data_IF_367975975635
#
_entry.id   IF_367975975635
#
_cell.length_a   1.000
_cell.length_b   1.000
_cell.length_c   1.000
_cell.angle_alpha   90.00
_cell.angle_beta   90.00
_cell.angle_gamma   90.00
#
_symmetry.space_group_name_H-M   'P 1'
#
loop_
_entity.id
_entity.type
_entity.pdbx_description
1 polymer ?
#
# COMPACT_ATOMS: atom_id res chain seq x y z
N UNK A 1 -11.46 -2.67 -26.54
CA UNK A 1 -10.34 -2.00 -25.80
C UNK A 1 -11.25 -2.68 -24.13
N UNK A 2 -10.52 -2.75 -23.71
CA UNK A 2 -10.98 -3.35 -22.32
C UNK A 2 -10.73 -1.95 -21.84
N UNK A 3 -11.84 -2.17 -20.81
CA UNK A 3 -12.36 -0.38 -20.25
C UNK A 3 -11.66 -0.74 -18.70
N UNK A 4 -11.04 0.54 -18.29
CA UNK A 4 -10.37 0.89 -17.11
C UNK A 4 -10.45 0.43 -16.03
N UNK A 5 -11.88 0.73 -15.99
CA UNK A 5 -12.84 0.40 -14.53
C UNK A 5 -12.83 -1.24 -14.69
N UNK A 6 -12.42 -1.79 -15.85
CA UNK A 6 -12.69 -3.43 -14.97
C UNK A 6 -11.01 -4.28 -14.59
N UNK A 7 -9.98 -2.94 -15.28
CA UNK A 7 -8.18 -3.18 -14.60
C UNK A 7 -8.46 -3.02 -12.90
N UNK A 8 -9.45 -1.75 -12.91
CA UNK A 8 -9.65 -1.24 -11.38
C UNK A 8 -10.03 -2.24 -10.51
N UNK A 9 -10.78 -2.47 -10.88
CA UNK A 9 -11.78 -3.84 -10.13
C UNK A 9 -10.80 -5.06 -9.85
N UNK A 10 -10.09 -5.59 -10.90
CA UNK A 10 -9.34 -6.58 -11.16
C UNK A 10 -8.37 -6.43 -10.13
N UNK A 11 -7.40 -5.19 -10.04
CA UNK A 11 -6.38 -5.01 -9.64
C UNK A 11 -6.61 -4.57 -8.13
N UNK A 12 -7.84 -4.35 -7.34
CA UNK A 12 -8.67 -4.48 -6.29
C UNK A 12 -9.14 -5.68 -5.82
N UNK A 13 -8.74 -6.52 -6.89
CA UNK A 13 -10.12 -7.65 -6.14
C UNK A 13 -9.70 -8.81 -5.31
N UNK A 14 -10.11 -9.40 -4.31
CA UNK A 14 -9.89 -10.21 -2.78
C UNK A 14 -10.85 -11.06 -3.29
N UNK A 15 -10.58 -12.34 -2.59
CA UNK A 15 -11.15 -13.49 -2.37
C UNK A 15 -10.95 -14.64 -2.87
N UNK A 16 -12.06 -16.19 -3.52
CA UNK A 16 -11.43 -16.63 -4.03
C UNK A 16 -11.47 -16.24 -6.06
N UNK A 17 -10.79 -17.15 -6.81
CA UNK A 17 -11.31 -16.46 -8.50
C UNK A 17 -11.42 -17.46 -8.95
N UNK A 18 -11.54 -17.27 -10.08
CA UNK A 18 -11.52 -18.83 -11.06
C UNK A 18 -10.49 -19.31 -11.24
N UNK A 19 -10.04 -20.15 -10.53
CA UNK A 19 -8.75 -21.01 -10.84
C UNK A 19 -8.90 -22.12 -11.93
N UNK A 20 -10.12 -22.50 -13.03
CA UNK A 20 -9.52 -22.76 -14.08
C UNK A 20 -9.44 -21.92 -14.96
N UNK A 21 -9.98 -21.03 -14.61
CA UNK A 21 -9.98 -19.34 -16.07
C UNK A 21 -8.56 -19.46 -15.54
N UNK A 22 -7.60 -18.89 -14.26
CA UNK A 22 -6.36 -18.55 -14.28
C UNK A 22 -5.65 -19.62 -14.70
N UNK A 23 -5.76 -20.98 -14.48
CA UNK A 23 -5.08 -22.12 -14.92
C UNK A 23 -4.91 -22.38 -16.70
N UNK A 24 -6.26 -22.00 -17.22
CA UNK A 24 -6.08 -21.99 -18.48
C UNK A 24 -5.40 -20.83 -19.17
N UNK A 25 -5.42 -19.34 -18.49
CA UNK A 25 -4.40 -18.21 -18.87
C UNK A 25 -3.00 -18.58 -18.66
N UNK A 26 -2.88 -19.10 -17.66
CA UNK A 26 -1.07 -19.86 -17.47
C UNK A 26 -0.53 -20.70 -18.69
N UNK A 27 -1.57 -21.73 -19.10
CA UNK A 27 -1.02 -22.88 -20.42
C UNK A 27 -1.51 -22.15 -21.33
N UNK A 28 -1.76 -21.09 -21.57
CA UNK A 28 -2.16 -20.00 -22.86
C UNK A 28 -0.90 -19.12 -23.30
N UNK A 29 -0.42 -18.94 -22.02
CA UNK A 29 0.62 -17.70 -21.88
C UNK A 29 2.23 -19.06 -22.25
N UNK A 30 1.90 -19.89 -22.22
CA UNK A 30 2.82 -20.69 -21.98
C UNK A 30 2.98 -21.09 -23.83
N UNK A 31 1.83 -21.38 -24.52
CA UNK A 31 1.52 -22.19 -25.64
C UNK A 31 1.96 -20.53 -26.22
N UNK A 32 1.71 -19.35 -26.10
CA UNK A 32 2.40 -18.06 -26.63
C UNK A 32 3.80 -17.75 -26.70
N UNK A 33 4.30 -17.80 -26.24
CA UNK A 33 5.85 -18.18 -25.66
C UNK A 33 6.45 -19.50 -26.62
N UNK A 34 5.57 -20.18 -27.19
CA UNK A 34 6.64 -21.43 -27.89
C UNK A 34 6.85 -22.47 -26.66
N UNK A 35 6.25 -22.73 -25.80
CA UNK A 35 6.88 -23.48 -24.84
C UNK A 35 5.81 -24.90 -24.51
N UNK A 36 5.76 -25.72 -24.29
CA UNK A 36 5.49 -27.07 -23.72
C UNK A 36 4.30 -26.48 -22.55
N UNK A 37 3.32 -26.59 -22.47
CA UNK A 37 2.66 -26.25 -20.76
C UNK A 37 3.01 -26.91 -19.81
N UNK A 38 3.03 -26.29 -18.52
CA UNK A 38 3.48 -27.25 -17.48
C UNK A 38 3.04 -28.29 -17.39
N UNK A 39 3.28 -29.47 -16.39
CA UNK A 39 3.13 -30.22 -16.34
C UNK A 39 1.65 -30.32 -14.92
N UNK A 40 2.23 -29.23 -14.25
CA UNK A 40 1.33 -29.21 -12.61
C UNK A 40 1.33 -27.52 -12.75
N UNK A 41 0.21 -27.24 -11.94
CA UNK A 41 -0.03 -25.95 -11.68
C UNK A 41 -0.64 -26.18 -10.16
N UNK A 42 0.17 -25.77 -8.88
CA UNK A 42 0.40 -25.63 -8.03
C UNK A 42 -0.26 -24.24 -7.15
N UNK A 43 -1.07 -24.24 -6.29
CA UNK A 43 -2.27 -23.30 -5.77
C UNK A 43 -1.44 -22.95 -4.32
N UNK A 44 -1.28 -21.60 -4.00
CA UNK A 44 -1.06 -21.62 -2.46
C UNK A 44 -1.42 -20.37 -2.22
N UNK A 45 -1.78 -20.68 -0.73
CA UNK A 45 -2.76 -19.07 -0.30
C UNK A 45 -2.26 -18.11 -0.32
N UNK A 46 -0.73 -17.38 -0.89
CA UNK A 46 -0.60 -16.32 -0.67
C UNK A 46 0.90 -16.32 -1.40
N UNK A 47 1.24 -15.12 -1.84
CA UNK A 47 3.16 -14.77 -2.00
C UNK A 47 4.33 -15.43 -1.35
N UNK A 48 3.75 -15.41 0.14
CA UNK A 48 4.79 -16.00 0.80
C UNK A 48 5.15 -17.41 1.23
N UNK A 49 3.91 -17.88 1.13
CA UNK A 49 3.74 -19.40 0.85
C UNK A 49 4.58 -19.65 -0.34
N UNK A 50 4.32 -19.28 -1.57
CA UNK A 50 4.62 -19.71 -2.87
C UNK A 50 6.30 -19.26 -2.13
N UNK A 51 7.13 -18.40 -1.83
CA UNK A 51 8.08 -18.06 -1.70
C UNK A 51 9.00 -19.36 -0.46
N UNK A 52 8.30 -19.33 0.10
CA UNK A 52 8.48 -20.36 1.37
C UNK A 52 8.82 -21.98 0.47
N UNK A 53 7.74 -22.26 0.17
CA UNK A 53 7.73 -23.73 -0.74
C UNK A 53 8.98 -23.34 -1.69
N UNK A 54 9.17 -22.19 -2.53
CA UNK A 54 10.38 -22.17 -3.23
C UNK A 54 11.62 -22.54 -2.74
N UNK A 55 11.61 -21.65 -1.63
CA UNK A 55 13.28 -21.63 -0.59
C UNK A 55 13.47 -23.57 -0.20
N UNK A 56 12.41 -24.29 0.50
CA UNK A 56 12.57 -25.19 0.86
C UNK A 56 12.59 -26.13 -0.28
N UNK A 57 11.96 -26.41 -1.58
CA UNK A 57 11.54 -27.28 -2.43
C UNK A 57 10.14 -28.12 -1.85
N UNK A 58 9.41 -27.76 -1.16
CA UNK A 58 8.91 -28.83 -0.12
C UNK A 58 7.36 -27.49 -0.20
N UNK A 59 6.25 -28.48 0.03
CA UNK A 59 4.50 -28.31 0.51
C UNK A 59 5.09 -27.88 2.39
N UNK A 60 3.63 -27.06 2.40
CA UNK A 60 3.82 -27.03 3.64
C UNK A 60 3.71 -27.94 4.77
N UNK A 61 3.03 -29.24 4.68
CA UNK A 61 3.26 -30.90 5.21
C UNK A 61 4.16 -31.74 5.08
N UNK A 62 5.50 -30.67 3.97
CA UNK A 62 6.96 -31.46 4.34
C UNK A 62 7.37 -32.18 3.24
N UNK A 63 6.47 -32.41 2.40
CA UNK A 63 6.42 -33.31 1.13
C UNK A 63 7.01 -32.54 -0.03
N UNK A 64 7.71 -33.32 -0.94
CA UNK A 64 9.07 -32.77 -2.11
C UNK A 64 7.74 -32.22 -2.49
N UNK A 65 8.25 -30.36 -3.45
CA UNK A 65 7.49 -29.95 -4.85
C UNK A 65 7.58 -31.24 -5.60
N UNK A 66 8.95 -31.85 -5.71
CA UNK A 66 8.91 -32.34 -7.43
C UNK A 66 9.58 -31.19 -8.01
N UNK A 67 10.11 -32.07 -9.01
CA UNK A 67 10.94 -31.08 -10.21
C UNK A 67 9.87 -30.18 -10.67
N UNK A 68 10.72 -28.67 -10.70
CA UNK A 68 10.37 -27.11 -11.10
C UNK A 68 10.75 -27.14 -12.51
N UNK A 69 11.58 -28.05 -13.15
CA UNK A 69 12.85 -27.18 -13.85
C UNK A 69 13.39 -25.55 -14.07
N UNK A 70 13.63 -25.19 -15.17
CA UNK A 70 14.06 -23.79 -15.25
C UNK A 70 13.22 -23.00 -15.26
N UNK A 71 13.96 -22.06 -14.78
CA UNK A 71 12.76 -20.45 -14.66
C UNK A 71 12.22 -20.07 -15.74
N UNK A 72 11.31 -19.65 -16.65
CA UNK A 72 10.86 -18.84 -17.80
C UNK A 72 10.29 -18.16 -18.12
N UNK A 73 10.64 -17.45 -16.95
CA UNK A 73 9.59 -16.01 -16.90
C UNK A 73 9.90 -14.97 -17.95
N UNK A 74 11.16 -15.05 -18.38
CA UNK A 74 11.51 -13.99 -19.44
C UNK A 74 11.02 -14.57 -20.60
N UNK A 75 10.45 -15.91 -21.05
CA UNK A 75 10.23 -16.32 -21.86
C UNK A 75 8.69 -15.67 -21.88
N UNK A 76 7.80 -16.04 -20.86
CA UNK A 76 6.59 -16.18 -20.78
C UNK A 76 5.74 -14.67 -20.23
N UNK A 77 6.72 -14.07 -19.76
CA UNK A 77 6.12 -12.72 -19.49
C UNK A 77 7.57 -11.48 -19.95
N UNK A 78 8.94 -11.83 -19.79
CA UNK A 78 9.47 -10.12 -20.19
C UNK A 78 9.35 -10.31 -21.57
N UNK A 79 9.92 -11.48 -22.35
CA UNK A 79 9.66 -11.05 -23.73
C UNK A 79 8.14 -10.87 -24.49
N UNK A 80 7.25 -11.25 -23.85
CA UNK A 80 6.38 -10.75 -24.74
C UNK A 80 5.90 -9.18 -24.20
N UNK A 81 6.32 -8.89 -22.95
CA UNK A 81 5.79 -7.62 -22.63
C UNK A 81 7.03 -6.70 -23.27
N UNK A 82 8.14 -6.57 -23.55
CA UNK A 82 9.09 -5.76 -24.20
C UNK A 82 8.47 -5.75 -25.51
N UNK A 83 7.67 -6.54 -25.98
CA UNK A 83 7.41 -6.63 -27.59
C UNK A 83 6.15 -5.79 -27.45
N UNK A 84 5.17 -6.28 -26.84
CA UNK A 84 4.12 -4.85 -26.90
C UNK A 84 4.54 -3.42 -26.45
N UNK A 85 5.44 -3.11 -25.61
CA UNK A 85 6.00 -1.89 -25.34
C UNK A 85 6.54 -1.85 -26.60
N UNK A 86 7.55 -2.55 -27.39
CA UNK A 86 8.16 -1.66 -28.54
C UNK A 86 6.85 -0.94 -29.49
N UNK A 87 6.00 -2.54 -29.67
CA UNK A 87 4.91 -1.90 -30.80
C UNK A 87 4.14 -1.30 -30.44
N UNK A 88 3.40 -0.58 -29.05
CA UNK A 88 2.86 0.48 -28.61
C UNK A 88 4.17 1.74 -28.94
N UNK A 89 5.29 1.96 -28.56
CA UNK A 89 6.05 2.75 -28.59
C UNK A 89 6.36 3.06 -30.43
N UNK A 90 6.66 1.99 -30.72
CA UNK A 90 6.98 2.46 -32.68
C UNK A 90 5.13 2.87 -33.41
N UNK A 91 4.11 2.39 -32.82
CA UNK A 91 2.79 3.17 -33.35
C UNK A 91 2.72 4.37 -32.35
N UNK A 92 2.12 4.82 -31.51
CA UNK A 92 2.57 5.88 -30.88
C UNK A 92 3.46 7.04 -31.00
N UNK A 93 4.13 6.86 -31.04
CA UNK A 93 5.59 7.46 -30.31
C UNK A 93 6.04 7.93 -29.51
N UNK A 94 6.96 8.74 -28.85
CA UNK A 94 7.16 9.07 -27.34
C UNK A 94 6.22 10.01 -26.54
N UNK A 95 5.63 10.71 -27.33
CA UNK A 95 4.62 12.11 -27.27
C UNK A 95 3.03 11.64 -26.96
N UNK A 96 2.82 10.77 -27.71
CA UNK A 96 1.49 10.15 -27.32
C UNK A 96 1.53 9.02 -26.61
N UNK A 97 2.70 8.07 -26.62
CA UNK A 97 2.88 6.97 -25.43
C UNK A 97 2.59 7.51 -24.12
N UNK A 98 2.80 9.05 -23.99
CA UNK A 98 3.01 9.46 -22.69
C UNK A 98 1.65 10.00 -22.03
N UNK A 99 0.58 10.64 -23.20
CA UNK A 99 -0.68 10.62 -23.36
C UNK A 99 -1.55 9.36 -23.00
N UNK A 100 -1.17 8.49 -23.48
CA UNK A 100 -1.73 7.23 -23.59
C UNK A 100 -1.86 6.42 -21.82
N UNK A 101 -0.43 6.36 -21.77
CA UNK A 101 0.04 5.97 -19.98
C UNK A 101 -0.52 6.72 -19.33
N UNK A 102 -0.93 7.83 -19.38
CA UNK A 102 -1.59 9.08 -18.33
C UNK A 102 -3.23 8.05 -18.55
N UNK A 103 -3.59 8.22 -19.87
CA UNK A 103 -5.01 7.87 -20.17
C UNK A 103 -5.55 6.50 -19.41
N UNK A 104 -4.90 5.28 -19.28
CA UNK A 104 -4.64 4.13 -18.88
C UNK A 104 -4.07 3.58 -17.80
N UNK A 105 -2.83 3.30 -17.54
CA UNK A 105 -2.23 2.38 -16.40
C UNK A 105 -1.63 3.34 -15.47
N UNK A 106 -1.13 4.89 -16.05
CA UNK A 106 -0.88 5.56 -14.63
C UNK A 106 -1.61 5.56 -13.56
N UNK A 107 -2.76 6.33 -13.33
CA UNK A 107 -3.86 5.74 -12.07
C UNK A 107 -3.34 4.65 -11.14
N UNK A 108 -3.81 3.37 -11.98
CA UNK A 108 -3.28 2.17 -11.75
C UNK A 108 -2.04 2.08 -10.94
N UNK A 109 -0.98 2.50 -11.84
CA UNK A 109 0.35 1.64 -11.30
C UNK A 109 1.11 2.05 -9.62
N UNK A 110 0.73 3.44 -9.24
CA UNK A 110 0.84 4.43 -8.35
C UNK A 110 0.54 3.54 -7.31
N UNK A 111 -1.05 3.06 -7.17
CA UNK A 111 -1.55 1.57 -6.35
C UNK A 111 -0.88 0.95 -6.36
N UNK A 112 -0.83 -0.20 -7.43
CA UNK A 112 -0.59 -1.27 -7.43
C UNK A 112 1.06 -1.68 -6.91
N UNK A 113 1.75 -0.79 -7.56
CA UNK A 113 3.32 -0.44 -7.22
C UNK A 113 3.95 -0.34 -5.41
N UNK A 114 2.91 0.37 -4.86
CA UNK A 114 2.87 0.89 -3.55
C UNK A 114 2.60 -0.16 -2.69
N UNK A 115 1.52 -0.92 -3.20
CA UNK A 115 0.87 -2.03 -2.94
C UNK A 115 2.17 -3.53 -2.72
N UNK A 116 2.67 -3.87 -3.99
CA UNK A 116 3.51 -4.53 -4.24
C UNK A 116 4.97 -5.06 -3.83
N UNK A 117 4.99 -3.86 -3.47
CA UNK A 117 6.85 -2.84 -2.65
C UNK A 117 6.43 -3.44 -1.47
N UNK A 118 5.18 -3.19 -0.86
CA UNK A 118 4.64 -3.61 0.89
C UNK A 118 4.60 -4.81 1.14
N UNK A 119 3.97 -6.05 0.21
CA UNK A 119 4.04 -7.09 -0.14
C UNK A 119 5.22 -7.98 -0.10
N UNK A 120 6.47 -7.32 -0.56
CA UNK A 120 7.48 -7.54 -1.37
C UNK A 120 8.15 -7.28 0.64
N UNK A 121 8.27 -6.52 0.79
CA UNK A 121 8.82 -5.94 1.93
C UNK A 121 8.74 -7.13 3.45
N UNK A 122 7.57 -7.06 3.53
CA UNK A 122 6.74 -7.76 4.46
C UNK A 122 6.94 -9.33 4.14
N UNK A 123 7.07 -10.38 2.88
CA UNK A 123 7.33 -11.42 2.49
C UNK A 123 9.04 -11.36 3.10
N UNK A 124 9.71 -10.38 2.58
CA UNK A 124 11.21 -10.64 3.02
C UNK A 124 11.42 -10.05 4.69
N UNK A 125 10.84 -10.08 5.67
CA UNK A 125 10.54 -9.78 6.87
C UNK A 125 10.01 -10.63 7.68
N UNK A 126 9.30 -11.75 6.86
CA UNK A 126 8.76 -12.87 7.78
C UNK A 126 9.61 -14.42 7.22
N UNK A 127 10.54 -14.31 6.17
CA UNK A 127 10.79 -15.42 5.52
C UNK A 127 12.35 -15.15 5.63
N UNK A 128 13.20 -13.62 6.01
CA UNK A 128 14.26 -13.92 5.78
C UNK A 128 14.94 -13.43 7.19
N UNK A 129 15.76 -14.89 7.78
CA UNK A 129 16.89 -14.57 9.31
C UNK A 129 18.04 -13.86 9.22
N UNK A 130 18.71 -13.71 7.60
CA UNK A 130 19.92 -13.20 7.62
C UNK A 130 19.68 -12.60 6.02
N UNK A 131 20.98 -11.90 5.89
CA UNK A 131 20.99 -11.35 4.55
C UNK A 131 21.23 -12.07 3.43
N UNK A 132 21.42 -13.54 3.39
CA UNK A 132 21.50 -14.44 2.47
C UNK A 132 20.59 -14.68 2.13
N UNK A 133 19.40 -15.04 3.08
CA UNK A 133 18.25 -15.65 2.94
C UNK A 133 17.18 -14.76 2.21
N UNK A 134 17.35 -13.11 2.84
CA UNK A 134 17.24 -11.95 2.04
C UNK A 134 17.15 -11.90 0.67
N UNK A 135 18.62 -11.94 0.25
CA UNK A 135 18.65 -12.10 -1.55
C UNK A 135 18.04 -13.02 -2.11
N UNK A 136 18.23 -14.18 -1.52
CA UNK A 136 17.34 -15.66 -1.78
C UNK A 136 15.58 -14.85 -1.85
N UNK A 137 14.85 -14.53 -0.85
CA UNK A 137 13.88 -14.57 -0.87
C UNK A 137 13.44 -13.01 -1.97
N UNK A 138 14.24 -12.30 -1.69
CA UNK A 138 13.87 -11.09 -3.41
C UNK A 138 14.54 -11.56 -4.83
N UNK A 139 15.22 -12.72 -4.78
CA UNK A 139 15.30 -13.05 -6.41
C UNK A 139 13.98 -14.14 -6.58
N UNK A 140 13.54 -14.63 -5.78
CA UNK A 140 12.52 -15.09 -6.19
C UNK A 140 11.11 -14.29 -6.15
N UNK A 141 11.09 -13.27 -5.56
CA UNK A 141 9.87 -11.89 -6.01
C UNK A 141 10.30 -11.27 -7.35
N UNK A 142 11.18 -11.40 -7.04
CA UNK A 142 11.67 -10.70 -9.30
C UNK A 142 11.44 -11.88 -9.94
N UNK A 143 11.51 -13.16 -9.79
CA UNK A 143 10.99 -14.36 -10.89
C UNK A 143 9.32 -14.12 -10.92
N UNK A 144 8.68 -13.71 -9.74
CA UNK A 144 7.46 -13.74 -10.26
C UNK A 144 6.39 -12.82 -10.96
N UNK A 145 5.57 -13.19 -12.11
CA UNK A 145 4.81 -11.96 -12.53
C UNK A 145 3.74 -11.87 -11.33
N UNK A 146 2.87 -10.54 -11.33
CA UNK A 146 2.21 -10.04 -10.10
C UNK A 146 0.64 -10.41 -10.26
N UNK A 147 -0.03 -11.17 -11.40
CA UNK A 147 -0.97 -11.38 -11.51
C UNK A 147 -1.65 -10.10 -11.65
N UNK A 148 -2.97 -9.53 -10.99
CA UNK A 148 -3.65 -8.67 -10.63
C UNK A 148 -3.14 -7.43 -10.35
N UNK A 149 -1.79 -7.19 -10.21
CA UNK A 149 -1.17 -6.27 -9.93
C UNK A 149 -0.37 -5.42 -10.76
N UNK A 150 -0.35 -6.45 -11.72
CA UNK A 150 0.15 -6.14 -13.67
C UNK A 150 -0.67 -5.54 -13.90
N UNK A 151 -2.26 -4.94 -13.37
CA UNK A 151 -3.60 -4.20 -14.13
C UNK A 151 -2.68 -3.32 -14.90
N UNK A 152 -2.38 -2.16 -14.29
CA UNK A 152 -1.78 -0.91 -14.58
C UNK A 152 -0.85 -0.90 -16.37
N UNK A 153 -0.25 -2.18 -15.91
CA UNK A 153 0.58 -2.55 -17.77
C UNK A 153 -0.59 -3.23 -18.55
N UNK A 154 -1.28 -4.21 -18.34
CA UNK A 154 -2.08 -4.67 -19.07
C UNK A 154 -3.03 -4.16 -19.56
N UNK A 155 -3.54 -3.26 -18.65
CA UNK A 155 -4.71 -1.95 -19.33
C UNK A 155 -3.67 -0.93 -20.31
N UNK A 156 -2.85 -0.29 -20.04
CA UNK A 156 -1.88 0.35 -21.21
C UNK A 156 -1.55 -0.79 -22.30
N UNK A 157 -1.11 -1.95 -22.51
CA UNK A 157 -1.12 -2.68 -23.60
C UNK A 157 -2.43 -3.31 -24.29
N UNK A 158 -3.47 -2.48 -23.74
CA UNK A 158 -4.64 -2.86 -24.19
C UNK A 158 -5.10 -4.50 -24.76
N UNK A 159 -4.88 -5.50 -23.31
CA UNK A 159 -4.52 -6.85 -23.83
C UNK A 159 -5.72 -7.15 -23.77
N UNK A 160 -6.25 -7.35 -25.24
CA UNK A 160 -7.95 -8.01 -25.52
C UNK A 160 -7.37 -9.18 -26.07
N UNK A 161 -8.51 -10.57 -26.34
CA UNK A 161 -8.13 -11.47 -26.75
C UNK A 161 -7.25 -12.16 -27.26
N UNK A 162 -6.90 -11.53 -28.41
CA UNK A 162 -6.24 -11.60 -29.94
C UNK A 162 -4.44 -11.44 -29.17
N UNK A 163 -3.84 -10.32 -28.13
CA UNK A 163 -2.69 -9.85 -27.75
C UNK A 163 -1.87 -11.47 -26.68
N UNK A 164 -0.86 -11.00 -27.27
CA UNK A 164 0.57 -12.13 -26.93
C UNK A 164 0.11 -12.28 -25.41
N UNK A 165 -0.58 -10.24 -24.62
CA UNK A 165 -0.70 -10.88 -23.10
C UNK A 165 -2.00 -11.41 -22.66
N UNK A 166 -2.68 -12.03 -23.82
CA UNK A 166 -4.11 -12.22 -23.68
C UNK A 166 -3.95 -13.48 -22.64
N UNK A 167 -3.35 -14.43 -22.16
CA UNK A 167 -2.82 -15.35 -21.09
C UNK A 167 -2.44 -14.78 -19.78
N UNK A 168 -1.66 -13.53 -19.61
CA UNK A 168 -1.12 -12.85 -18.46
C UNK A 168 -2.02 -12.71 -17.78
N UNK A 169 -3.18 -11.70 -18.65
CA UNK A 169 -4.41 -10.95 -18.86
C UNK A 169 -5.53 -11.91 -17.81
N UNK A 170 -5.46 -13.14 -18.46
CA UNK A 170 -6.55 -14.12 -17.98
C UNK A 170 -6.12 -14.56 -16.93
N UNK A 171 -4.85 -14.63 -15.87
CA UNK A 171 -4.46 -14.82 -14.97
C UNK A 171 -4.61 -13.43 -14.27
N UNK A 172 -4.36 -12.33 -14.24
CA UNK A 172 -4.51 -11.24 -13.70
C UNK A 172 -5.56 -11.09 -13.09
N UNK A 173 -6.86 -11.11 -13.59
CA UNK A 173 -8.39 -11.44 -13.45
C UNK A 173 -8.70 -12.30 -12.38
N UNK A 174 -7.70 -13.51 -12.25
CA UNK A 174 -8.57 -14.40 -11.41
C UNK A 174 -7.71 -15.02 -10.42
N UNK A 175 -6.51 -14.42 -10.38
CA UNK A 175 -5.40 -14.82 -9.46
C UNK A 175 -4.10 -13.55 -8.59
N UNK A 176 -3.41 -13.78 -7.85
CA UNK A 176 -2.22 -13.08 -7.58
C UNK A 176 -1.17 -13.35 -8.35
N UNK A 177 -0.04 -13.31 -7.84
CA UNK A 177 1.20 -13.74 -7.87
C UNK A 177 2.06 -14.80 -8.09
N UNK A 178 2.58 -15.39 -9.55
CA UNK A 178 2.84 -16.69 -9.79
C UNK A 178 3.85 -16.72 -10.32
N UNK A 179 4.76 -18.03 -10.07
CA UNK A 179 5.88 -18.07 -10.66
C UNK A 179 6.15 -19.26 -11.80
N UNK A 180 6.03 -19.02 -13.09
CA UNK A 180 6.48 -20.05 -14.26
C UNK A 180 7.67 -20.49 -14.17
N UNK A 181 7.65 -21.92 -14.31
CA UNK A 181 8.84 -22.44 -14.46
C UNK A 181 8.57 -23.38 -15.19
N UNK A 182 9.43 -24.37 -16.35
CA UNK A 182 9.38 -25.58 -17.07
C UNK A 182 8.34 -26.38 -17.19
N UNK A 183 8.07 -26.92 -15.95
CA UNK A 183 7.56 -28.37 -15.35
C UNK A 183 6.41 -28.01 -14.17
N UNK A 184 6.08 -26.72 -13.29
CA UNK A 184 5.20 -26.35 -12.80
C UNK A 184 5.19 -24.77 -13.05
N UNK A 185 3.95 -24.57 -13.01
CA UNK A 185 3.74 -23.49 -12.48
C UNK A 185 3.29 -22.94 -11.04
N UNK A 186 3.96 -21.92 -10.31
CA UNK A 186 2.88 -21.66 -8.60
C UNK A 186 2.37 -20.56 -8.92
N UNK A 187 1.11 -20.42 -8.32
CA UNK A 187 -0.06 -19.72 -8.18
C UNK A 187 -0.53 -19.14 -6.73
N UNK A 188 -0.45 -18.28 -6.68
CA UNK A 188 -0.95 -17.23 -5.53
C UNK A 188 -2.39 -17.29 -5.65
N UNK A 189 -3.16 -17.50 -4.82
CA UNK A 189 -4.60 -17.28 -4.55
C UNK A 189 -4.84 -15.30 -4.39
N UNK A 190 -5.36 -14.64 -4.61
CA UNK A 190 -5.80 -12.94 -4.33
C UNK A 190 -5.58 -12.97 -2.87
N UNK A 191 -5.38 -12.02 -2.49
CA UNK A 191 -6.07 -12.01 -0.69
C UNK A 191 -7.20 -11.78 -0.35
N UNK A 192 -7.43 -12.10 1.13
CA UNK A 192 -8.93 -11.87 1.41
C UNK A 192 -9.37 -11.12 1.72
N UNK A 193 -8.57 -10.04 2.26
CA UNK A 193 -8.73 -8.57 2.39
C UNK A 193 -7.77 -7.18 2.38
N UNK A 194 -8.14 -6.32 1.78
CA UNK A 194 -7.87 -4.83 1.11
C UNK A 194 -8.21 -3.79 1.54
N UNK A 195 -7.69 -3.08 2.21
CA UNK A 195 -8.18 -2.32 2.86
C UNK A 195 -6.71 -1.06 2.56
N UNK A 196 -7.69 0.18 1.81
CA UNK A 196 -6.65 1.25 1.54
C UNK A 196 -7.41 2.55 1.96
N UNK A 197 -6.68 3.59 2.05
CA UNK A 197 -7.30 5.09 2.42
C UNK A 197 -7.58 6.19 0.71
N UNK A 198 -8.03 6.78 1.09
CA UNK A 198 -8.31 7.89 -0.36
C UNK A 198 -6.99 7.91 -1.55
N UNK A 199 -6.06 7.89 -0.90
CA UNK A 199 -4.67 7.62 -1.63
C UNK A 199 -4.17 6.97 -2.56
N UNK A 200 -4.82 5.63 -1.96
CA UNK A 200 -4.68 3.95 -2.24
C UNK A 200 -3.58 3.51 -1.77
N UNK A 201 -2.83 3.86 -0.65
CA UNK A 201 -1.92 3.07 0.52
C UNK A 201 -3.02 2.48 1.58
N UNK A 202 -2.08 1.19 1.94
CA UNK A 202 -3.04 0.33 2.68
C UNK A 202 -3.01 1.16 4.30
N UNK A 203 -4.35 0.89 4.65
CA UNK A 203 -4.91 1.85 5.30
C UNK A 203 -5.41 0.85 6.18
N UNK A 204 -5.92 0.32 7.81
CA UNK A 204 -6.71 0.13 8.44
C UNK A 204 -6.51 0.16 10.05
N UNK A 205 -7.26 0.80 10.41
CA UNK A 205 -7.31 0.82 12.25
C UNK A 205 -7.59 -0.32 13.08
N UNK A 206 -8.37 -1.06 12.95
CA UNK A 206 -8.88 -2.15 13.59
C UNK A 206 -8.51 -3.66 13.40
N UNK A 207 -7.32 -3.42 12.65
CA UNK A 207 -7.35 -5.00 11.72
C UNK A 207 -6.06 -5.13 10.85
N UNK A 208 -5.80 -5.92 10.03
CA UNK A 208 -4.99 -6.12 9.38
C UNK A 208 -5.40 -5.22 7.66
N UNK A 209 -4.64 -3.97 7.33
CA UNK A 209 -4.83 -3.90 5.84
C UNK A 209 -4.51 -4.78 4.38
N UNK A 210 -4.31 -5.70 4.56
CA UNK A 210 -4.07 -6.86 3.49
C UNK A 210 -4.07 -8.34 4.50
N UNK A 211 -4.70 -8.73 4.04
CA UNK A 211 -5.00 -10.18 4.67
C UNK A 211 -4.96 -11.81 3.43
N UNK A 212 -4.04 -13.11 3.77
CA UNK A 212 -4.08 -14.02 3.21
C UNK A 212 -4.69 -15.13 3.90
N UNK A 213 -4.73 -16.20 2.96
CA UNK A 213 -5.40 -17.55 3.82
C UNK A 213 -4.56 -18.28 4.81
N UNK A 214 -3.57 -18.05 4.61
CA UNK A 214 -2.04 -18.76 5.52
C UNK A 214 -1.85 -17.73 7.14
N UNK A 215 -2.33 -16.79 6.51
CA UNK A 215 -2.44 -15.38 8.03
C UNK A 215 -1.02 -14.90 7.68
N UNK A 216 -0.56 -14.90 6.48
CA UNK A 216 0.28 -13.15 5.73
C UNK A 216 -0.55 -12.31 5.73
N UNK A 217 -0.04 -11.49 6.92
CA UNK A 217 -0.92 -10.27 6.71
C UNK A 217 0.38 -8.97 7.12
N UNK A 218 -0.38 -7.52 6.63
CA UNK A 218 0.36 -6.74 6.87
C UNK A 218 -1.00 -5.62 7.43
N UNK A 219 -0.25 -4.88 8.20
CA UNK A 219 -0.65 -3.83 8.95
C UNK A 219 -0.31 -2.18 8.55
N UNK A 220 -1.43 -1.22 8.44
CA UNK A 220 -0.43 -0.24 8.38
C UNK A 220 -1.37 1.15 8.46
N UNK A 221 -1.73 2.35 9.06
CA UNK A 221 -2.16 2.97 9.38
C UNK A 221 -1.69 4.31 8.25
N UNK A 222 -2.70 5.08 7.41
CA UNK A 222 -2.72 5.45 6.20
C UNK A 222 -1.48 5.77 5.56
N UNK A 223 -0.70 4.24 4.99
CA UNK A 223 0.28 3.95 4.48
C UNK A 223 1.73 3.85 5.14
N UNK A 224 1.50 3.91 6.57
CA UNK A 224 3.17 3.60 7.44
C UNK A 224 2.78 2.17 8.00
N UNK A 225 3.55 2.01 7.72
CA UNK A 225 3.64 0.13 8.37
C UNK A 225 3.59 -0.02 9.95
N UNK A 226 2.39 -0.41 10.63
CA UNK A 226 2.57 -0.42 11.86
C UNK A 226 2.56 -1.85 12.22
N UNK A 227 3.23 -2.68 13.54
CA UNK A 227 3.20 -3.76 14.19
C UNK A 227 1.45 -3.88 14.52
N UNK A 228 1.44 -5.21 14.15
CA UNK A 228 -0.10 -5.96 14.64
C UNK A 228 -0.23 -5.75 15.93
N UNK A 229 -0.24 -5.43 16.98
CA UNK A 229 -0.04 -5.34 18.68
C UNK A 229 -0.17 -3.83 18.65
N UNK A 230 0.40 -3.08 17.36
CA UNK A 230 0.03 -1.40 17.59
C UNK A 230 -1.17 -1.18 17.93
N UNK A 231 -2.14 -1.44 16.80
CA UNK A 231 -3.73 -1.43 16.64
C UNK A 231 -4.24 -1.62 18.14
N UNK A 232 -3.92 -2.63 18.75
CA UNK A 232 -4.29 -2.70 19.81
C UNK A 232 -4.16 -2.39 21.20
N UNK A 233 -2.88 -2.10 21.29
CA UNK A 233 -2.26 -0.72 21.88
C UNK A 233 -3.11 0.78 21.66
N UNK A 234 -3.20 1.08 21.14
CA UNK A 234 -4.01 2.29 20.39
C UNK A 234 -5.13 2.65 21.00
N UNK A 235 -5.88 1.18 21.65
CA UNK A 235 -7.07 1.18 22.47
C UNK A 235 -7.10 1.47 24.10
N UNK A 236 -5.96 1.45 24.51
CA UNK A 236 -5.30 0.91 25.63
C UNK A 236 -4.24 2.40 26.10
N UNK A 237 -4.01 3.41 25.07
CA UNK A 237 -2.98 4.60 25.21
C UNK A 237 -3.01 5.39 26.65
N UNK A 238 -1.81 5.90 26.64
CA UNK A 238 -2.52 7.22 28.16
C UNK A 238 -1.03 8.14 27.49
N UNK A 239 -1.26 9.03 28.21
CA UNK A 239 -0.12 10.32 27.58
C UNK A 239 1.26 9.67 27.90
N UNK A 240 1.93 9.05 29.15
CA UNK A 240 3.29 8.36 29.07
C UNK A 240 3.51 7.68 28.31
N UNK A 241 2.51 6.53 27.79
CA UNK A 241 2.94 5.57 26.65
C UNK A 241 3.60 6.23 25.27
N UNK A 242 2.56 7.17 25.18
CA UNK A 242 2.72 8.12 23.92
C UNK A 242 4.03 9.05 23.97
N UNK A 243 4.24 9.80 25.27
CA UNK A 243 5.67 10.60 26.11
C UNK A 243 6.98 9.88 25.11
N UNK A 244 6.74 7.95 25.85
CA UNK A 244 7.46 7.26 25.73
C UNK A 244 7.98 6.24 24.92
N UNK A 245 7.33 6.58 23.66
CA UNK A 245 7.29 5.82 22.01
C UNK A 245 8.84 6.49 21.84
N UNK A 246 9.55 5.94 21.38
CA UNK A 246 11.20 6.54 20.43
C UNK A 246 10.67 6.40 19.17
N UNK A 247 9.80 6.08 18.41
CA UNK A 247 9.73 5.85 17.06
C UNK A 247 8.71 6.94 16.59
N UNK A 248 9.29 8.25 16.19
CA UNK A 248 8.52 9.54 15.76
C UNK A 248 7.19 9.71 15.16
N UNK A 249 7.05 8.64 14.06
CA UNK A 249 6.06 8.59 13.38
C UNK A 249 4.94 7.53 14.28
N UNK A 250 5.54 7.11 14.76
CA UNK A 250 4.84 5.79 15.40
C UNK A 250 3.94 6.23 16.81
N UNK A 251 4.81 7.29 17.33
CA UNK A 251 4.37 8.70 18.24
C UNK A 251 3.55 9.26 17.45
N UNK A 252 3.43 9.54 16.54
CA UNK A 252 2.58 10.87 15.58
C UNK A 252 1.00 10.10 15.53
N UNK A 253 0.92 8.69 15.54
CA UNK A 253 -0.03 8.05 15.20
C UNK A 253 -0.78 7.86 16.36
N UNK A 254 -0.01 7.61 17.39
CA UNK A 254 -0.56 7.23 18.71
C UNK A 254 -1.10 8.53 18.97
N UNK A 255 -0.48 9.98 18.77
CA UNK A 255 -1.02 11.46 18.91
C UNK A 255 -2.22 11.55 18.48
N UNK A 256 -2.74 11.28 17.22
CA UNK A 256 -3.92 11.17 16.24
C UNK A 256 -4.88 10.53 16.52
N UNK A 257 -4.50 9.25 16.66
CA UNK A 257 -5.69 8.25 17.70
C UNK A 257 -6.14 8.67 18.85
N UNK A 258 -5.56 9.33 19.36
CA UNK A 258 -6.09 9.67 20.75
C UNK A 258 -6.49 10.71 21.20
N UNK A 259 -6.34 11.87 19.99
CA UNK A 259 -6.72 12.65 19.79
C UNK A 259 -6.04 13.84 20.59
N UNK A 260 -5.73 15.12 19.90
CA UNK A 260 -4.47 16.18 20.76
C UNK A 260 -5.19 16.54 22.18
N UNK A 261 -6.60 17.03 21.99
CA UNK A 261 -7.40 17.08 22.89
C UNK A 261 -7.29 16.74 24.17
N UNK A 262 -7.66 15.34 24.21
CA UNK A 262 -7.43 14.79 25.62
C UNK A 262 -6.21 14.66 25.59
N UNK A 263 -4.86 14.65 24.77
CA UNK A 263 -3.70 13.96 25.22
C UNK A 263 -3.10 15.93 26.06
N UNK A 264 -3.13 16.87 25.26
CA UNK A 264 -3.23 18.09 26.36
C UNK A 264 -3.78 18.19 27.27
N UNK A 265 -5.10 17.76 27.53
CA UNK A 265 -5.49 17.41 29.14
C UNK A 265 -5.41 16.66 30.26
N UNK A 266 -4.67 15.80 29.61
CA UNK A 266 -4.48 14.59 30.50
C UNK A 266 -2.45 14.50 30.76
N UNK A 267 -2.11 15.11 29.59
CA UNK A 267 -0.69 15.18 29.53
C UNK A 267 -0.30 15.97 30.28
N UNK A 268 -0.55 16.81 31.43
CA UNK A 268 -0.15 17.82 31.97
C UNK A 268 0.15 19.10 31.16
N UNK A 269 -0.10 19.11 29.94
CA UNK A 269 0.87 20.20 28.45
C UNK A 269 0.35 21.86 29.54
N UNK A 270 1.41 22.77 29.18
CA UNK A 270 0.99 23.91 29.67
C UNK A 270 0.90 24.96 28.82
N UNK A 271 -0.48 25.62 28.58
CA UNK A 271 -0.34 27.14 27.75
C UNK A 271 1.04 27.52 27.69
N UNK A 272 1.36 27.95 26.44
CA UNK A 272 2.64 29.21 26.25
C UNK A 272 2.66 30.45 25.78
N UNK A 273 0.99 30.56 25.32
CA UNK A 273 0.89 31.82 25.03
C UNK A 273 -0.56 31.95 24.71
N UNK A 274 -1.36 32.83 25.38
CA UNK A 274 -2.58 33.29 24.95
C UNK A 274 -3.14 34.70 24.07
N UNK A 275 -3.65 34.69 23.37
CA UNK A 275 -4.52 36.64 22.74
C UNK A 275 -5.86 36.30 22.16
N UNK A 276 -6.34 37.03 21.98
CA UNK A 276 -7.77 37.24 21.07
C UNK A 276 -7.93 36.21 19.76
N UNK A 277 -6.59 35.44 19.38
CA UNK A 277 -6.95 34.53 18.40
C UNK A 277 -7.12 33.54 18.79
N UNK A 278 -6.40 33.16 20.01
CA UNK A 278 -6.55 31.73 21.03
C UNK A 278 -5.53 31.46 21.69
N UNK A 279 -4.61 29.77 21.90
CA UNK A 279 -4.31 29.50 23.13
C UNK A 279 -3.40 28.66 22.53
N UNK A 280 -1.93 28.99 22.36
CA UNK A 280 -0.85 27.93 21.89
C UNK A 280 -0.15 27.60 23.02
N UNK A 281 -0.43 26.09 22.51
CA UNK A 281 0.35 24.73 23.69
C UNK A 281 1.36 24.31 23.14
N UNK A 282 2.20 24.19 23.84
CA UNK A 282 3.54 23.29 23.93
C UNK A 282 3.40 21.90 24.96
N UNK A 283 3.87 20.66 24.06
CA UNK A 283 4.02 19.51 24.84
C UNK A 283 5.88 19.51 24.34
N UNK A 284 6.78 19.47 25.61
CA UNK A 284 8.09 19.31 25.13
C UNK A 284 8.03 17.20 25.05
N UNK A 285 9.18 16.90 23.67
CA UNK A 285 9.11 15.59 23.36
C UNK A 285 10.40 15.73 24.12
N UNK A 286 11.19 14.69 24.63
CA UNK A 286 12.75 14.42 25.16
C UNK A 286 12.86 13.63 23.99
N UNK A 287 14.09 14.05 22.96
CA UNK A 287 14.57 13.70 21.78
C UNK A 287 14.12 13.43 20.45
N UNK A 288 12.80 14.70 20.48
CA UNK A 288 11.82 14.79 19.46
C UNK A 288 11.90 16.26 19.32
N UNK A 289 11.41 16.76 18.19
CA UNK A 289 10.89 18.01 17.89
C UNK A 289 9.55 18.33 18.80
N UNK A 290 9.31 19.70 19.21
CA UNK A 290 7.78 19.74 20.01
C UNK A 290 6.41 19.60 19.58
N UNK A 291 5.77 19.50 20.35
CA UNK A 291 4.25 19.10 19.69
C UNK A 291 4.06 21.00 20.17
N UNK A 292 3.82 21.36 19.23
CA UNK A 292 3.12 22.93 19.46
C UNK A 292 1.72 23.04 18.73
N UNK A 293 0.54 23.51 19.13
CA UNK A 293 -0.46 23.19 18.61
C UNK A 293 -1.63 24.48 19.11
N UNK A 294 -2.41 25.19 17.91
CA UNK A 294 -2.90 26.53 18.75
C UNK A 294 -4.36 25.64 18.74
N UNK A 295 -5.39 26.02 19.69
CA UNK A 295 -6.56 25.93 19.80
C UNK A 295 -7.51 26.97 19.68
N UNK A 296 -7.69 26.84 18.82
CA UNK A 296 -9.11 28.02 18.24
C UNK A 296 -10.65 27.43 18.46
N UNK A 297 -11.65 28.86 18.67
CA UNK A 297 -12.99 28.27 18.76
C UNK A 297 -13.27 28.92 17.15
N UNK A 298 -14.38 27.85 16.65
CA UNK A 298 -14.92 27.80 15.48
C UNK A 298 -15.49 29.37 15.22
N UNK A 299 -15.28 30.78 14.59
CA UNK A 299 -16.23 31.52 14.90
C UNK A 299 -17.26 31.61 14.04
N UNK A 300 -17.69 30.93 13.20
CA UNK A 300 -18.82 30.23 12.59
C UNK A 300 -19.51 29.49 13.60
N UNK A 301 -20.76 29.34 13.82
CA UNK A 301 -21.46 28.69 15.08
C UNK A 301 -22.08 27.36 13.67
N UNK A 302 -22.29 26.36 14.34
CA UNK A 302 -22.55 25.24 13.03
C UNK A 302 -24.56 25.65 13.31
N UNK A 303 -24.58 24.90 12.55
CA UNK A 303 -26.53 24.79 12.26
C UNK A 303 -27.10 24.97 13.57
N UNK A 304 -26.79 24.74 14.15
CA UNK A 304 -27.45 24.28 15.65
C UNK A 304 -26.95 25.07 16.82
N UNK A 305 -26.25 26.21 16.57
CA UNK A 305 -25.77 27.04 17.26
C UNK A 305 -24.61 26.80 17.82
N UNK A 306 -23.71 25.86 17.60
CA UNK A 306 -22.74 25.23 18.68
C UNK A 306 -21.24 25.90 17.74
N UNK A 307 -20.68 26.43 19.01
CA UNK A 307 -19.30 26.56 18.32
C UNK A 307 -18.19 25.31 18.87
N UNK A 308 -17.30 24.55 17.91
CA UNK A 308 -16.20 23.61 18.06
C UNK A 308 -15.19 24.07 18.14
N UNK A 309 -14.39 23.86 19.24
CA UNK A 309 -12.63 24.18 19.98
C UNK A 309 -12.14 23.23 18.60
N UNK A 310 -11.08 23.75 18.25
CA UNK A 310 -10.07 22.88 17.32
C UNK A 310 -8.54 22.83 17.98
N UNK A 311 -8.17 21.92 17.88
CA UNK A 311 -6.79 22.28 17.97
C UNK A 311 -5.75 21.74 16.95
N UNK A 312 -4.74 22.84 16.53
CA UNK A 312 -4.71 22.98 14.95
C UNK A 312 -2.90 22.69 15.42
N UNK A 313 -2.27 21.76 14.41
CA UNK A 313 -0.59 21.35 14.71
C UNK A 313 -0.34 22.73 14.01
N UNK A 314 0.99 23.85 14.57
CA UNK A 314 1.92 24.54 14.08
C UNK A 314 3.36 24.03 14.06
N UNK A 315 4.23 24.73 13.42
CA UNK A 315 5.53 24.70 13.57
C UNK A 315 5.95 24.72 14.58
N UNK A 316 7.00 24.00 15.09
CA UNK A 316 7.56 24.14 16.75
C UNK A 316 8.63 25.12 17.02
N UNK A 317 8.74 26.33 15.81
CA UNK A 317 9.12 26.91 16.29
C UNK A 317 8.18 28.27 16.22
N UNK A 318 6.81 28.17 16.37
CA UNK A 318 5.50 29.03 16.53
C UNK A 318 5.72 29.71 17.65
N UNK A 319 5.49 30.89 18.50
CA UNK A 319 5.92 31.72 19.53
C UNK A 319 4.35 32.08 20.17
N UNK A 320 3.50 32.62 19.52
CA UNK A 320 2.29 33.25 19.84
C UNK A 320 1.12 32.66 19.21
N UNK A 321 -0.16 32.61 19.46
CA UNK A 321 -1.01 32.02 19.51
C UNK A 321 -1.64 32.65 17.70
N UNK A 322 -1.53 33.98 17.56
CA UNK A 322 -1.58 34.70 16.45
C UNK A 322 -0.94 33.96 15.30
N UNK A 323 0.36 33.26 15.43
CA UNK A 323 1.14 33.44 14.55
C UNK A 323 0.94 31.85 14.02
N UNK A 324 0.20 31.49 14.83
CA UNK A 324 0.04 29.71 14.82
C UNK A 324 -1.42 29.53 14.14
N UNK A 325 -2.31 30.57 14.33
CA UNK A 325 -3.54 30.83 13.47
C UNK A 325 -3.24 31.16 11.97
N UNK A 326 -2.48 32.34 12.17
CA UNK A 326 -2.15 32.84 10.91
C UNK A 326 -1.55 31.50 9.59
N UNK A 327 -0.52 30.73 10.07
CA UNK A 327 0.31 29.63 9.32
C UNK A 327 -1.01 29.09 9.04
N UNK A 328 -2.30 28.59 10.03
CA UNK A 328 -2.87 27.26 9.48
C UNK A 328 -4.16 27.95 8.20
N UNK A 329 -3.70 29.71 7.54
CA UNK A 329 -4.63 30.05 6.37
C UNK A 329 -3.43 30.54 5.70
N UNK A 330 -2.15 29.49 5.91
CA UNK A 330 -1.13 30.32 5.02
C UNK A 330 -0.53 31.47 5.34
N UNK A 331 -0.98 32.50 5.92
CA UNK A 331 -0.41 33.71 6.19
C UNK A 331 0.59 34.13 7.24
N UNK A 332 1.60 35.23 6.80
CA UNK A 332 2.20 35.89 8.12
C UNK A 332 1.33 36.70 9.19
N UNK A 333 1.42 36.26 10.27
CA UNK A 333 1.30 37.01 11.48
C UNK A 333 0.42 38.36 11.79
N UNK A 334 1.68 38.87 10.62
CA UNK A 334 1.75 40.85 10.64
C UNK A 334 0.25 40.90 9.63
N UNK A 335 -0.43 39.81 8.64
CA UNK A 335 -0.97 40.28 7.74
C UNK A 335 -2.26 39.53 8.02
N UNK A 336 -2.31 38.74 8.71
CA UNK A 336 -3.93 38.31 9.42
C UNK A 336 -4.22 38.54 10.53
N UNK A 337 -5.54 39.31 9.63
CA UNK A 337 -6.71 39.96 10.49
C UNK A 337 -7.94 39.38 10.67
N UNK A 338 -7.73 38.83 11.86
CA UNK A 338 -9.49 38.07 12.10
C UNK A 338 -10.71 38.68 11.93
N UNK A 339 -11.93 38.48 11.30
CA UNK A 339 -12.69 39.01 11.04
C UNK A 339 -13.52 39.05 12.40
N UNK A 340 -13.52 39.91 13.76
CA UNK A 340 -14.39 39.75 14.19
C UNK A 340 -15.90 40.02 13.87
N UNK A 341 -16.33 38.89 14.05
CA UNK A 341 -18.17 39.57 14.10
C UNK A 341 -19.02 38.83 15.59
N UNK A 342 -19.64 40.29 16.36
CA UNK A 342 -19.93 39.99 17.59
C UNK A 342 -20.49 38.73 17.87
#
# INVERSE_FOLDING_TARGET
MTDQGSWRTAAAATGPGDRAAAEEGVRFAYRRAGLPEPDRILWTRSPREAVRMLLTAAHPDGSALGPLGAGVRDAVLGAPWAAERARLHTELGPERWSGHWRATGAGLWDSTSMLVDRVRAGVVEELAADRREEAQVRVLLLDAALGQHDAAWLCAFESGDDSPLAGLAAVAREAGWWWPYEKTAIVSERPLALHRDEAGRLDRGDGPALGYADGFELYAWRGMPVPRDFLDELTALTPERIRGEENAELRRVMLEFYGYDRYLDESGAKPVHRDETGVLWRVELVGDEDVVMVEVVNSTPEPDGTSRTYWLRVPPTTRTAREGVAWTFGLGADVYEPLRQT
#
